data_IF_578630029606
#
_entry.id   IF_578630029606
#
_cell.length_a   1.000
_cell.length_b   1.000
_cell.length_c   1.000
_cell.angle_alpha   90.00
_cell.angle_beta   90.00
_cell.angle_gamma   90.00
#
_symmetry.space_group_name_H-M   'P 1'
#
loop_
_entity.id
_entity.type
_entity.pdbx_description
1 polymer ?
#
# COMPACT_ATOMS: atom_id res chain seq x y z
N UNK A 1 19.12 -0.33 -8.09
CA UNK A 1 20.61 1.03 -8.39
C UNK A 1 20.80 0.58 -9.60
N UNK A 2 20.17 -0.87 -10.58
CA UNK A 2 20.75 -0.27 -12.21
C UNK A 2 20.86 1.09 -12.85
N UNK A 3 20.03 1.81 -12.74
CA UNK A 3 19.94 3.32 -13.57
C UNK A 3 21.23 3.97 -13.00
N UNK A 4 21.80 3.72 -11.67
CA UNK A 4 22.51 4.84 -10.82
C UNK A 4 23.88 4.00 -11.47
N UNK A 5 24.52 2.67 -11.80
CA UNK A 5 25.89 2.22 -12.54
C UNK A 5 25.45 2.19 -13.92
N UNK A 6 24.26 2.33 -14.44
CA UNK A 6 23.98 2.79 -16.22
C UNK A 6 24.78 4.33 -16.43
N UNK A 7 24.52 5.28 -15.40
CA UNK A 7 24.82 6.57 -15.28
C UNK A 7 26.03 6.48 -15.03
N UNK A 8 26.88 5.80 -14.29
CA UNK A 8 28.18 6.45 -13.66
C UNK A 8 29.47 4.78 -15.03
N UNK A 9 28.63 4.58 -16.15
CA UNK A 9 29.07 3.88 -16.87
C UNK A 9 30.26 4.31 -17.34
N UNK A 10 29.91 5.45 -18.11
CA UNK A 10 31.04 6.48 -18.73
C UNK A 10 32.44 6.43 -18.37
N UNK A 11 31.98 6.12 -16.76
CA UNK A 11 33.56 6.78 -15.85
C UNK A 11 33.82 5.77 -15.13
N UNK A 12 34.64 5.09 -15.28
CA UNK A 12 34.80 3.62 -14.97
C UNK A 12 35.63 3.44 -13.58
N UNK A 13 36.11 4.74 -12.84
CA UNK A 13 36.65 4.81 -11.97
C UNK A 13 35.19 5.08 -10.62
N UNK A 14 34.40 6.00 -10.90
CA UNK A 14 33.43 6.35 -10.37
C UNK A 14 32.33 5.19 -10.21
N UNK A 15 32.43 4.26 -11.39
CA UNK A 15 31.84 2.81 -11.21
C UNK A 15 32.31 2.51 -9.96
N UNK A 16 33.70 1.77 -10.40
CA UNK A 16 34.62 1.06 -9.63
C UNK A 16 34.23 1.78 -7.97
N UNK A 17 34.71 2.58 -7.81
CA UNK A 17 34.47 3.47 -6.57
C UNK A 17 32.99 3.24 -5.82
N UNK A 18 32.06 3.29 -6.91
CA UNK A 18 30.76 3.17 -6.27
C UNK A 18 30.18 1.19 -5.83
N UNK A 19 30.93 0.74 -6.97
CA UNK A 19 31.05 -0.88 -6.37
C UNK A 19 31.74 -1.26 -4.77
N UNK A 20 32.98 -0.58 -4.91
CA UNK A 20 33.59 -0.92 -3.99
C UNK A 20 32.69 -0.31 -2.44
N UNK A 21 32.12 1.10 -2.47
CA UNK A 21 31.51 1.31 -1.35
C UNK A 21 30.63 0.29 -0.83
N UNK A 22 29.53 -0.17 -2.35
CA UNK A 22 28.41 -1.28 -1.99
C UNK A 22 28.57 -2.08 -1.08
N UNK A 23 29.96 -3.07 -1.88
CA UNK A 23 30.32 -4.00 -0.49
C UNK A 23 30.89 -3.56 0.60
N UNK A 24 31.76 -2.81 0.84
CA UNK A 24 32.03 -2.28 2.08
C UNK A 24 30.58 -2.27 3.02
N UNK A 25 29.45 -1.85 2.42
CA UNK A 25 28.38 -0.96 3.32
C UNK A 25 27.66 -2.86 3.48
N UNK A 26 28.10 -3.79 3.04
CA UNK A 26 27.62 -5.26 2.52
C UNK A 26 26.26 -5.11 1.85
N UNK A 27 26.15 -4.91 1.04
CA UNK A 27 24.96 -4.53 -0.26
C UNK A 27 25.44 -5.42 -0.96
N UNK A 28 24.70 -7.17 -1.08
CA UNK A 28 24.68 -7.60 -2.23
C UNK A 28 23.71 -7.97 -3.26
N UNK A 29 23.54 -7.63 -4.15
CA UNK A 29 22.56 -7.57 -5.82
C UNK A 29 21.79 -8.42 -4.97
N UNK A 30 19.93 -8.56 -4.63
CA UNK A 30 19.42 -9.83 -4.68
C UNK A 30 18.21 -9.19 -5.41
N UNK A 31 17.55 -10.48 -6.35
CA UNK A 31 16.56 -10.09 -7.29
C UNK A 31 15.37 -10.04 -6.75
N UNK A 32 15.66 -10.18 -5.27
CA UNK A 32 14.29 -9.74 -4.50
C UNK A 32 13.53 -7.99 -4.26
N UNK A 33 14.69 -7.41 -4.13
CA UNK A 33 14.76 -6.02 -4.50
C UNK A 33 14.49 -5.40 -5.45
N UNK A 34 14.38 -5.51 -6.90
CA UNK A 34 13.65 -5.50 -8.24
C UNK A 34 12.12 -5.32 -7.85
N UNK A 35 11.36 -5.97 -6.80
CA UNK A 35 9.84 -6.25 -6.11
C UNK A 35 9.46 -4.77 -5.52
N UNK A 36 8.47 -4.96 -5.81
CA UNK A 36 7.47 -3.80 -5.06
C UNK A 36 7.55 -4.20 -3.33
N UNK A 37 7.95 -4.32 -2.64
CA UNK A 37 7.65 -5.07 -1.13
C UNK A 37 6.12 -4.23 -0.35
N UNK A 38 5.42 -4.31 0.01
CA UNK A 38 4.52 -4.00 1.20
C UNK A 38 4.82 -4.92 2.01
N UNK A 39 4.59 -4.14 3.41
CA UNK A 39 4.19 -4.16 4.49
C UNK A 39 2.36 -3.65 4.69
N UNK A 40 1.56 -4.39 5.25
CA UNK A 40 0.03 -4.00 6.02
C UNK A 40 0.63 -2.85 7.17
N UNK A 41 0.63 -1.78 6.73
CA UNK A 41 0.87 -0.41 7.74
C UNK A 41 -0.39 -0.15 8.74
N UNK A 42 -1.56 -0.82 8.24
CA UNK A 42 -3.27 -0.94 9.08
C UNK A 42 -4.12 -2.07 8.85
N UNK A 43 -4.55 -2.78 9.49
CA UNK A 43 -5.67 -3.58 9.27
C UNK A 43 -6.68 -3.00 10.64
N UNK A 44 -8.28 -3.25 9.90
CA UNK A 44 -8.84 -2.66 10.57
C UNK A 44 -10.20 -3.34 10.17
N UNK A 45 -11.09 -4.22 11.90
CA UNK A 45 -11.97 -4.89 11.73
C UNK A 45 -13.43 -4.22 12.17
N UNK A 46 -14.39 -3.96 10.85
CA UNK A 46 -15.89 -3.60 11.37
C UNK A 46 -16.87 -5.08 11.48
N UNK A 47 -17.73 -4.70 12.36
CA UNK A 47 -18.57 -5.69 12.45
C UNK A 47 -20.12 -4.96 12.11
N UNK A 48 -20.84 -5.96 11.17
CA UNK A 48 -22.17 -5.50 11.31
C UNK A 48 -23.24 -6.19 12.20
N UNK A 49 -23.29 -5.17 12.86
CA UNK A 49 -24.28 -5.91 14.09
C UNK A 49 -25.84 -4.73 13.75
N UNK A 50 -26.36 -4.69 14.90
CA UNK A 50 -27.71 -3.87 14.74
C UNK A 50 -27.52 -2.55 14.74
N UNK A 51 -26.61 -1.51 15.04
CA UNK A 51 -26.50 -0.34 15.38
C UNK A 51 -25.67 0.03 14.26
N UNK A 52 -24.83 -0.73 13.39
CA UNK A 52 -24.20 -0.83 12.10
C UNK A 52 -25.60 -0.21 10.85
N UNK A 53 -24.73 1.05 9.91
CA UNK A 53 -25.77 1.71 9.35
C UNK A 53 -25.68 0.58 7.85
N UNK A 54 -27.38 0.74 7.91
CA UNK A 54 -27.85 -0.12 6.69
C UNK A 54 -29.33 -0.27 6.72
N UNK A 55 -29.40 0.53 5.01
CA UNK A 55 -30.68 0.34 4.61
C UNK A 55 -31.45 -1.02 5.32
N UNK A 56 -32.21 -1.18 5.93
CA UNK A 56 -33.39 -2.11 5.58
C UNK A 56 -34.66 -2.11 5.37
N UNK A 57 -35.74 -2.80 5.20
CA UNK A 57 -36.95 -2.86 5.05
C UNK A 57 -37.76 -2.26 5.86
N UNK A 58 -37.55 -1.82 7.14
CA UNK A 58 -38.42 -0.88 7.76
C UNK A 58 -37.62 0.15 8.14
N UNK A 59 -36.84 0.79 7.40
CA UNK A 59 -35.85 2.12 7.55
C UNK A 59 -36.61 2.68 6.17
N UNK A 60 -37.20 1.93 4.98
CA UNK A 60 -37.25 2.49 3.37
C UNK A 60 -38.53 2.13 3.32
N UNK A 61 -39.16 3.20 2.46
CA UNK A 61 -40.32 3.39 2.39
C UNK A 61 -41.16 3.13 1.42
N UNK A 62 -42.40 2.26 1.80
CA UNK A 62 -43.31 1.44 0.65
C UNK A 62 -43.35 2.46 -0.34
N UNK A 63 -43.10 1.76 -1.97
CA UNK A 63 -42.69 2.68 -3.09
C UNK A 63 -41.16 2.85 -3.35
N UNK A 64 -40.38 2.50 -2.61
CA UNK A 64 -39.24 2.99 -3.28
C UNK A 64 -38.89 1.94 -3.97
N UNK A 65 -38.60 1.85 -5.45
CA UNK A 65 -37.92 0.75 -6.19
C UNK A 65 -36.53 0.58 -6.24
N UNK A 66 -35.35 1.70 -6.01
CA UNK A 66 -34.28 1.30 -5.68
C UNK A 66 -34.04 2.05 -4.81
N UNK A 67 -32.81 2.06 -4.36
CA UNK A 67 -31.88 2.87 -2.97
C UNK A 67 -30.20 2.80 -3.02
N UNK A 68 -29.28 3.76 -3.59
CA UNK A 68 -28.16 3.76 -3.26
C UNK A 68 -27.74 4.22 -1.98
N UNK A 69 -27.03 3.85 -1.05
CA UNK A 69 -26.36 4.59 0.45
C UNK A 69 -24.89 4.37 0.32
N UNK A 70 -24.22 4.87 0.51
CA UNK A 70 -22.73 5.30 0.79
C UNK A 70 -22.23 4.93 2.20
N UNK A 71 -21.06 4.28 2.95
CA UNK A 71 -20.91 4.25 4.27
C UNK A 71 -19.55 4.47 4.11
N UNK A 72 -19.53 5.76 5.29
CA UNK A 72 -18.17 6.06 6.24
C UNK A 72 -17.67 4.87 6.73
N UNK A 73 -16.61 4.08 6.65
CA UNK A 73 -15.49 3.43 7.03
C UNK A 73 -15.00 4.30 8.35
N UNK A 74 -14.40 5.53 7.69
CA UNK A 74 -13.54 6.62 9.14
C UNK A 74 -14.54 6.93 9.67
N UNK A 75 -15.62 6.87 9.91
CA UNK A 75 -16.83 7.27 10.58
C UNK A 75 -17.28 6.35 11.62
N UNK A 76 -17.45 5.06 10.82
CA UNK A 76 -17.32 4.08 11.46
C UNK A 76 -15.82 3.38 13.01
N UNK A 77 -15.02 3.93 12.93
CA UNK A 77 -13.81 3.83 13.28
C UNK A 77 -14.21 4.35 14.82
N UNK A 78 -14.09 2.96 16.07
CA UNK A 78 -14.70 3.70 17.34
C UNK A 78 -13.06 3.85 18.01
N UNK A 79 -13.42 5.58 18.36
CA UNK A 79 -12.36 6.26 19.34
C UNK A 79 -11.90 5.25 20.14
#
# INVERSE_FOLDING_TARGET
>A
MAQLEQRLAPESSALTFFRDALLEAGYVEQSHYDGIAFEPMQVEHFTVDDDFPRLTVDTVPEGIDSAVYVISLKRLRKQ
#
